data_IF_201611248552
#
_entry.id   IF_201611248552
#
_cell.length_a   1.000
_cell.length_b   1.000
_cell.length_c   1.000
_cell.angle_alpha   90.00
_cell.angle_beta   90.00
_cell.angle_gamma   90.00
#
_symmetry.space_group_name_H-M   'P 1'
#
loop_
_entity.id
_entity.type
_entity.pdbx_description
1 polymer ?
#
# COMPACT_ATOMS: atom_id res chain seq x y z
N UNK A 1 5.16 -20.65 -22.42
CA UNK A 1 5.42 -20.04 -20.98
C UNK A 1 4.95 -19.04 -20.73
N UNK A 2 3.97 -19.32 -19.60
CA UNK A 2 3.10 -17.57 -19.30
C UNK A 2 3.31 -17.48 -17.87
N UNK A 3 3.49 -15.98 -17.75
CA UNK A 3 4.12 -15.60 -16.41
C UNK A 3 2.74 -14.17 -16.03
N UNK A 4 2.43 -14.42 -14.27
CA UNK A 4 0.99 -14.06 -14.03
C UNK A 4 2.11 -12.87 -12.93
N UNK A 5 1.67 -11.30 -12.62
CA UNK A 5 2.00 -11.01 -11.44
C UNK A 5 1.07 -11.31 -10.34
N UNK A 6 1.78 -11.56 -8.88
CA UNK A 6 1.35 -12.43 -7.73
C UNK A 6 1.50 -11.14 -6.58
N UNK A 7 2.00 -10.51 -6.75
CA UNK A 7 2.37 -9.05 -5.47
C UNK A 7 3.48 -8.01 -5.93
N UNK A 8 3.20 -7.17 -5.17
CA UNK A 8 4.18 -5.87 -5.28
C UNK A 8 4.79 -5.73 -3.77
N UNK A 9 6.57 -5.64 -3.63
CA UNK A 9 6.80 -5.45 -2.54
C UNK A 9 6.61 -4.23 -1.90
N UNK A 10 6.59 -3.24 -0.96
CA UNK A 10 6.81 -2.50 -0.11
C UNK A 10 8.06 -2.84 0.98
N UNK A 11 9.10 -1.98 1.67
CA UNK A 11 9.27 -2.02 2.70
C UNK A 11 8.87 -1.31 3.51
N UNK A 12 8.74 -1.54 4.53
CA UNK A 12 8.32 -0.72 5.90
C UNK A 12 8.40 -0.25 7.10
N UNK A 13 9.04 0.43 7.41
CA UNK A 13 9.67 0.40 8.82
C UNK A 13 8.80 0.34 10.25
N UNK A 14 7.21 0.49 10.38
CA UNK A 14 6.64 0.40 10.87
C UNK A 14 4.96 -0.31 10.76
N UNK A 15 5.57 -1.67 11.00
CA UNK A 15 4.67 -3.03 10.04
C UNK A 15 3.58 -2.57 10.82
N UNK A 16 3.12 -2.49 11.99
CA UNK A 16 1.58 -2.21 12.78
C UNK A 16 1.13 -1.02 12.01
N UNK A 17 1.52 0.34 12.40
CA UNK A 17 1.17 1.18 11.36
C UNK A 17 0.79 0.95 9.91
N UNK A 18 1.73 0.51 9.37
CA UNK A 18 1.23 0.07 7.87
C UNK A 18 -0.04 -0.77 7.47
N UNK A 19 -0.15 -1.67 8.49
CA UNK A 19 -1.16 -2.56 8.69
C UNK A 19 -2.59 -2.03 8.90
N UNK A 20 -2.14 -0.94 9.77
CA UNK A 20 -3.31 0.05 10.16
C UNK A 20 -3.75 0.85 9.14
N UNK A 21 -2.76 1.40 8.28
CA UNK A 21 -2.92 2.19 7.48
C UNK A 21 -3.61 1.62 5.77
N UNK A 22 -3.37 0.50 6.00
CA UNK A 22 -3.90 -0.76 4.50
C UNK A 22 -5.10 -0.53 4.91
N UNK A 23 -5.63 -1.52 6.14
CA UNK A 23 -6.56 -1.60 6.44
C UNK A 23 -7.83 -0.80 6.21
N UNK A 24 -7.31 0.80 7.16
CA UNK A 24 -8.27 1.54 7.24
C UNK A 24 -8.75 2.45 5.56
N UNK A 25 -7.50 2.65 5.18
CA UNK A 25 -7.25 3.76 3.70
C UNK A 25 -7.84 2.66 2.49
N UNK A 26 -7.88 1.16 2.57
CA UNK A 26 -7.83 0.73 1.22
C UNK A 26 -8.77 -0.74 1.43
N UNK A 27 -9.37 -1.16 2.73
CA UNK A 27 -9.93 -2.16 3.10
C UNK A 27 -8.91 -3.53 3.43
N UNK A 28 -7.72 -3.43 3.18
CA UNK A 28 -7.18 -4.10 2.87
C UNK A 28 -6.68 -5.50 3.84
N UNK A 29 -6.52 -6.58 3.72
CA UNK A 29 -6.73 -7.43 4.66
C UNK A 29 -5.97 -8.93 4.59
N UNK A 30 -5.00 -9.17 6.24
CA UNK A 30 -4.16 -9.57 6.10
C UNK A 30 -4.40 -11.68 5.22
N UNK A 31 -3.53 -11.44 4.16
CA UNK A 31 -4.13 -12.71 3.41
C UNK A 31 -3.07 -14.09 4.04
N UNK A 32 -1.65 -13.95 4.26
CA UNK A 32 -0.46 -14.65 4.91
C UNK A 32 0.01 -13.71 5.23
N UNK A 33 1.21 -14.43 6.67
CA UNK A 33 2.40 -14.11 7.16
C UNK A 33 3.57 -14.81 7.14
N UNK A 34 4.73 -14.22 6.94
CA UNK A 34 5.80 -15.02 7.28
C UNK A 34 6.69 -14.53 8.08
N UNK A 35 7.47 -15.12 9.05
CA UNK A 35 8.33 -14.73 10.14
C UNK A 35 9.87 -15.51 10.15
N UNK A 36 10.69 -14.36 9.74
CA UNK A 36 11.97 -15.67 9.83
C UNK A 36 12.25 -16.05 11.19
N UNK A 37 13.14 -17.26 11.07
CA UNK A 37 12.76 -18.22 12.08
C UNK A 37 13.85 -17.83 13.42
N UNK A 38 14.74 -16.55 12.98
CA UNK A 38 15.66 -15.72 13.45
C UNK A 38 15.11 -14.53 14.06
N UNK A 39 13.70 -13.84 13.49
CA UNK A 39 13.08 -13.18 13.91
C UNK A 39 13.87 -11.37 12.89
N UNK A 40 14.72 -11.68 11.89
CA UNK A 40 15.10 -11.16 11.45
C UNK A 40 14.05 -10.33 10.56
N UNK A 41 13.22 -10.75 10.00
CA UNK A 41 12.39 -10.41 9.41
C UNK A 41 11.00 -10.83 9.54
N UNK A 42 10.08 -9.66 8.91
CA UNK A 42 8.83 -10.03 8.87
C UNK A 42 7.77 -9.71 7.68
N UNK A 43 7.21 -10.60 6.89
CA UNK A 43 6.43 -10.39 5.71
C UNK A 43 4.58 -10.86 5.94
N UNK A 44 3.95 -9.27 5.49
CA UNK A 44 2.95 -9.93 5.67
C UNK A 44 2.10 -9.18 4.04
N UNK A 45 1.32 -10.02 3.42
CA UNK A 45 0.58 -10.15 2.20
C UNK A 45 -0.34 -9.51 2.40
N UNK A 46 -1.22 -8.85 1.98
CA UNK A 46 -2.64 -8.16 1.61
C UNK A 46 -3.37 -7.71 0.86
N UNK A 47 -4.58 -8.24 0.73
CA UNK A 47 -5.14 -8.86 -0.50
C UNK A 47 -6.47 -7.98 -0.05
N UNK A 48 -7.26 -7.13 -1.50
CA UNK A 48 -8.49 -7.16 -2.15
C UNK A 48 -9.62 -8.25 -1.56
N UNK A 49 -10.73 -8.05 -1.83
CA UNK A 49 -11.77 -9.13 -2.10
C UNK A 49 -11.69 -9.85 -3.26
N UNK A 50 -10.74 -9.19 -4.35
CA UNK A 50 -10.76 -10.04 -5.57
C UNK A 50 -9.56 -10.99 -5.74
N UNK A 51 -8.49 -10.35 -4.75
CA UNK A 51 -7.70 -11.30 -4.69
C UNK A 51 -6.61 -11.74 -6.14
N UNK A 52 -6.48 -10.45 -6.92
CA UNK A 52 -5.68 -11.10 -8.18
C UNK A 52 -4.17 -10.48 -8.14
N UNK A 53 -3.65 -9.75 -7.37
CA UNK A 53 -2.48 -9.50 -6.79
C UNK A 53 -2.37 -8.53 -4.85
N UNK A 54 -1.28 -9.55 -4.47
CA UNK A 54 -1.66 -9.02 -2.86
C UNK A 54 -0.28 -8.17 -3.19
N UNK A 55 -0.61 -6.69 -1.75
CA UNK A 55 0.40 -5.92 -1.61
C UNK A 55 1.00 -6.73 -0.39
N UNK A 56 2.52 -7.02 -0.75
CA UNK A 56 3.49 -7.45 0.43
C UNK A 56 4.49 -6.27 1.08
N UNK A 57 4.36 -6.44 2.57
CA UNK A 57 5.09 -5.59 3.08
C UNK A 57 5.90 -6.52 3.86
N UNK A 58 7.38 -6.02 4.12
CA UNK A 58 8.55 -6.38 4.62
C UNK A 58 9.04 -5.05 5.53
N UNK A 59 8.54 -6.14 6.98
CA UNK A 59 9.48 -5.01 7.90
C UNK A 59 11.11 -5.93 8.37
N UNK A 60 11.73 -5.24 8.27
CA UNK A 60 13.46 -5.55 8.82
C UNK A 60 13.11 -5.48 10.35
N UNK A 61 13.96 -6.13 11.34
CA UNK A 61 14.13 -5.73 12.64
C UNK A 61 14.93 -4.86 12.90
N UNK A 62 16.32 -4.86 12.27
CA UNK A 62 17.44 -4.14 12.36
C UNK A 62 17.12 -3.27 11.97
N UNK A 63 16.24 -2.75 11.15
CA UNK A 63 16.15 -1.32 9.87
C UNK A 63 16.22 -0.23 11.40
N UNK A 64 17.15 0.88 11.09
CA UNK A 64 16.98 2.17 12.32
C UNK A 64 16.52 2.87 11.70
N UNK A 65 16.28 3.37 10.16
CA UNK A 65 15.91 4.80 9.87
C UNK A 65 14.61 4.59 8.63
N UNK A 66 13.86 5.20 8.67
CA UNK A 66 13.17 5.29 7.37
C UNK A 66 13.81 4.63 6.22
N UNK A 67 12.49 4.58 5.08
CA UNK A 67 13.19 4.20 3.89
C UNK A 67 13.79 5.32 2.56
N UNK A 68 14.21 5.30 2.38
CA UNK A 68 14.86 6.46 1.15
C UNK A 68 14.66 6.22 -0.17
N UNK A 69 12.98 6.86 -0.56
CA UNK A 69 11.95 6.10 -1.52
C UNK A 69 13.46 6.64 -3.22
N UNK A 70 13.49 7.85 -2.96
CA UNK A 70 14.56 8.71 -3.65
C UNK A 70 12.90 9.69 -4.44
N UNK A 71 12.92 10.06 -5.51
CA UNK A 71 11.78 10.46 -6.43
C UNK A 71 10.40 9.92 -6.49
N UNK A 72 10.77 8.34 -5.72
CA UNK A 72 9.09 8.39 -5.68
C UNK A 72 7.65 8.35 -7.22
N UNK A 73 8.89 8.11 -8.25
CA UNK A 73 8.26 7.82 -9.65
C UNK A 73 7.51 6.32 -9.63
N UNK A 74 7.24 6.00 -8.77
CA UNK A 74 6.36 4.65 -8.67
C UNK A 74 5.07 4.29 -7.76
N UNK A 75 4.75 3.69 -7.99
CA UNK A 75 2.89 3.93 -7.63
C UNK A 75 2.78 2.16 -7.61
N UNK A 76 1.51 1.60 -7.02
CA UNK A 76 0.52 1.00 -7.11
C UNK A 76 -0.89 1.88 -7.28
N UNK A 77 -1.70 1.08 -7.93
CA UNK A 77 -3.12 1.65 -8.28
C UNK A 77 -4.03 0.69 -8.09
N UNK A 78 -5.10 1.22 -7.64
CA UNK A 78 -6.06 0.91 -6.72
C UNK A 78 -7.32 1.48 -7.55
N UNK A 79 -8.23 0.13 -7.89
CA UNK A 79 -9.72 0.65 -8.50
C UNK A 79 -10.46 0.56 -7.89
N UNK A 80 -11.27 1.82 -7.80
CA UNK A 80 -13.18 1.78 -6.45
C UNK A 80 -14.44 2.44 -7.21
N UNK A 81 -15.54 1.85 -7.26
CA UNK A 81 -16.51 1.88 -7.65
C UNK A 81 -17.04 3.49 -6.79
N UNK A 82 -16.85 3.61 -5.86
CA UNK A 82 -16.78 4.77 -4.88
C UNK A 82 -15.90 5.71 -4.66
N UNK A 83 -15.42 6.39 -6.19
CA UNK A 83 -14.24 7.38 -5.81
C UNK A 83 -14.33 8.45 -5.50
N UNK A 84 -15.80 8.97 -5.21
CA UNK A 84 -16.07 10.52 -4.80
C UNK A 84 -15.74 10.27 -3.04
N UNK A 85 -16.24 8.75 -2.64
CA UNK A 85 -16.77 8.43 -0.91
C UNK A 85 -15.23 8.54 -0.85
N UNK A 86 -14.23 7.54 -1.65
CA UNK A 86 -12.94 7.05 -1.12
C UNK A 86 -12.41 8.58 -1.02
N UNK A 87 -12.43 9.16 -2.26
CA UNK A 87 -11.51 10.68 -1.99
C UNK A 87 -11.80 11.33 -0.71
N UNK A 88 -12.76 11.82 -0.48
CA UNK A 88 -13.60 12.26 0.96
C UNK A 88 -12.85 11.31 1.98
N UNK A 89 -13.37 10.13 2.29
CA UNK A 89 -12.58 9.50 3.41
C UNK A 89 -11.21 9.73 3.25
N UNK A 90 -10.41 9.51 2.11
CA UNK A 90 -8.74 10.16 2.09
C UNK A 90 -8.14 11.22 2.03
N UNK A 91 -9.04 12.25 2.32
CA UNK A 91 -8.80 14.15 2.72
C UNK A 91 -9.11 14.24 3.81
N UNK A 92 -10.11 13.44 4.59
CA UNK A 92 -10.51 13.41 6.35
C UNK A 92 -9.80 12.81 7.00
N UNK A 93 -9.01 11.68 6.26
CA UNK A 93 -8.01 10.78 7.07
C UNK A 93 -6.35 11.70 6.55
N UNK A 94 -6.49 12.94 6.12
CA UNK A 94 -5.06 13.84 5.97
C UNK A 94 -4.04 13.18 5.14
N UNK A 95 -4.55 11.93 3.63
CA UNK A 95 -3.70 11.30 3.10
C UNK A 95 -3.46 11.52 1.90
N UNK A 96 -4.40 12.37 1.49
CA UNK A 96 -4.04 12.85 -0.02
C UNK A 96 -2.97 13.43 -0.32
N UNK A 97 -1.91 13.35 -1.29
CA UNK A 97 -0.95 13.47 -1.81
C UNK A 97 -0.12 14.47 -2.86
N UNK A 98 -1.03 14.19 -3.38
CA UNK A 98 -1.94 14.56 -4.94
C UNK A 98 -2.99 14.31 -5.39
N UNK A 99 -3.31 15.19 -6.58
CA UNK A 99 -4.42 15.25 -7.43
C UNK A 99 -4.21 15.61 -8.51
N UNK A 100 -4.89 14.64 -9.36
CA UNK A 100 -4.78 14.86 -10.93
C UNK A 100 -5.86 14.55 -11.36
N UNK A 101 -6.79 16.41 -11.70
CA UNK A 101 -8.56 16.13 -12.10
C UNK A 101 -8.38 16.50 -13.40
N UNK A 102 -7.31 16.66 -14.22
CA UNK A 102 -7.44 16.53 -15.68
C UNK A 102 -7.73 14.97 -16.20
N UNK A 103 -7.15 13.96 -15.37
CA UNK A 103 -6.82 12.57 -15.80
C UNK A 103 -7.79 12.11 -14.44
N UNK A 104 -8.38 12.38 -13.78
CA UNK A 104 -9.87 11.58 -12.47
C UNK A 104 -9.24 10.85 -12.00
N UNK A 105 -7.66 11.05 -11.52
CA UNK A 105 -6.63 10.14 -10.48
C UNK A 105 -6.50 10.85 -9.27
N UNK A 106 -6.19 10.52 -8.01
CA UNK A 106 -5.66 10.92 -6.88
C UNK A 106 -4.41 9.93 -6.54
N UNK A 107 -3.99 10.49 -5.39
CA UNK A 107 -2.74 9.49 -4.57
C UNK A 107 -2.58 9.90 -3.48
N UNK A 108 -2.85 8.71 -2.55
CA UNK A 108 -2.38 8.58 -1.22
C UNK A 108 -0.76 8.37 -0.87
N UNK A 109 -0.58 9.55 0.08
CA UNK A 109 0.64 8.99 0.83
C UNK A 109 0.66 7.33 2.17
N UNK A 110 1.84 6.69 1.77
CA UNK A 110 1.38 5.68 3.41
C UNK A 110 2.39 5.86 4.31
N UNK A 111 2.66 5.84 5.51
CA UNK A 111 3.29 5.93 6.42
C UNK A 111 4.63 5.88 6.16
N UNK A 112 5.35 5.31 5.22
CA UNK A 112 6.66 5.38 4.46
C UNK A 112 6.87 5.94 3.67
N UNK A 113 5.42 7.12 2.85
CA UNK A 113 6.13 7.49 1.67
C UNK A 113 5.56 7.09 0.55
N UNK A 114 5.66 6.13 0.42
CA UNK A 114 4.65 5.63 -1.03
C UNK A 114 3.54 5.87 -1.77
N UNK A 115 3.74 6.20 -2.93
CA UNK A 115 2.48 6.45 -3.17
C UNK A 115 1.61 5.44 -4.08
N UNK A 116 0.38 5.79 -3.64
CA UNK A 116 -0.96 4.78 -4.27
C UNK A 116 -1.81 5.48 -4.88
N UNK A 117 -2.24 5.26 -6.23
CA UNK A 117 -2.79 5.69 -6.81
C UNK A 117 -4.13 5.52 -6.57
N UNK A 118 -5.11 5.92 -7.00
CA UNK A 118 -6.81 5.60 -7.26
C UNK A 118 -7.79 6.31 -7.65
N UNK A 119 -8.11 5.60 -8.71
CA UNK A 119 -9.08 5.70 -10.22
C UNK A 119 -10.30 4.87 -9.82
N UNK A 120 -11.15 5.89 -10.57
CA UNK A 120 -12.75 5.11 -10.73
C UNK A 120 -12.42 4.01 -11.35
N UNK A 121 -13.58 3.35 -11.31
CA UNK A 121 -14.04 1.54 -12.04
C UNK A 121 -14.69 2.02 -12.87
#
# INVERSE_FOLDING_TARGET
MHFSMVHTNFNVFDLDKSLAFYSEALGLTQSRRKVAKDGSFIIVFLKDDKHLCELELTWMRDRETPYDLGDKEYHIAFVTDDYDGALKKHRDMGVVCYENTDMGIYFIEDPDGYWVEVLPG
#
